data_IF_593762144332
#
_entry.id   IF_593762144332
#
_cell.length_a   1.000
_cell.length_b   1.000
_cell.length_c   1.000
_cell.angle_alpha   90.00
_cell.angle_beta   90.00
_cell.angle_gamma   90.00
#
_symmetry.space_group_name_H-M   'P 1'
#
loop_
_entity.id
_entity.type
_entity.pdbx_description
1 polymer ?
#
# COMPACT_ATOMS: atom_id res chain seq x y z
N UNK A 1 18.81 1.73 4.42
CA UNK A 1 16.96 1.59 3.87
C UNK A 1 16.88 2.90 3.74
N UNK A 2 16.37 2.72 2.42
CA UNK A 2 15.26 4.05 2.02
C UNK A 2 13.98 4.59 2.62
N UNK A 3 13.35 5.56 3.48
CA UNK A 3 12.57 6.45 3.92
C UNK A 3 11.25 6.48 2.94
N UNK A 4 9.76 5.80 2.94
CA UNK A 4 9.22 6.41 1.88
C UNK A 4 8.24 8.12 2.59
N UNK A 5 8.41 8.46 1.54
CA UNK A 5 7.33 9.56 1.84
C UNK A 5 5.88 9.82 2.11
N UNK A 6 5.66 10.44 3.14
CA UNK A 6 4.19 10.29 3.44
C UNK A 6 3.56 11.77 3.00
N UNK A 7 2.99 11.67 1.97
CA UNK A 7 2.28 13.09 1.57
C UNK A 7 1.32 13.14 1.77
N UNK A 8 -0.08 12.51 1.98
CA UNK A 8 -1.29 12.96 1.82
C UNK A 8 -1.90 12.51 3.34
N UNK A 9 -1.40 11.20 3.79
CA UNK A 9 -1.61 11.57 5.19
C UNK A 9 -0.45 11.52 6.91
N UNK A 10 -0.52 12.33 6.70
CA UNK A 10 0.71 12.87 7.47
C UNK A 10 0.71 13.62 9.16
N UNK A 11 -0.58 13.34 9.67
CA UNK A 11 -0.83 13.91 11.31
C UNK A 11 -0.10 12.97 12.02
N UNK A 12 0.71 13.25 12.93
CA UNK A 12 1.26 12.28 14.14
C UNK A 12 2.11 11.69 13.27
N UNK A 13 2.94 11.92 12.26
CA UNK A 13 4.12 11.14 11.54
C UNK A 13 5.48 12.10 12.28
N UNK A 14 6.30 11.62 12.52
CA UNK A 14 7.33 12.14 13.06
C UNK A 14 8.40 12.73 11.90
N UNK A 15 9.22 13.33 11.97
CA UNK A 15 10.15 13.46 10.87
C UNK A 15 11.29 12.77 11.07
N UNK A 16 11.87 12.18 9.85
CA UNK A 16 13.42 11.62 9.61
C UNK A 16 14.29 12.24 8.79
N UNK A 17 15.08 11.69 8.52
CA UNK A 17 16.42 12.35 7.93
C UNK A 17 15.96 12.94 6.56
N UNK A 18 17.31 14.68 6.92
CA UNK A 18 16.94 15.39 6.07
C UNK A 18 15.34 16.32 6.33
N UNK A 19 14.70 16.06 6.86
CA UNK A 19 13.33 16.62 7.99
C UNK A 19 12.30 16.17 6.52
N UNK A 20 12.88 14.85 6.00
CA UNK A 20 11.67 14.43 5.45
C UNK A 20 10.62 13.52 5.82
N UNK A 21 9.07 14.45 5.76
CA UNK A 21 7.73 13.40 6.67
C UNK A 21 7.60 11.29 6.18
N UNK A 22 8.02 10.65 7.09
CA UNK A 22 7.86 9.79 6.47
C UNK A 22 8.11 8.17 7.46
N UNK A 23 7.77 7.15 6.71
CA UNK A 23 7.56 5.95 7.66
C UNK A 23 8.26 4.50 7.03
N UNK A 24 8.87 3.40 7.38
CA UNK A 24 9.01 2.56 6.74
C UNK A 24 8.45 1.67 6.90
N UNK A 25 6.91 1.29 6.43
CA UNK A 25 5.55 0.59 6.34
C UNK A 25 6.09 -0.87 5.51
N UNK A 26 6.91 -1.47 6.40
CA UNK A 26 7.14 -3.38 5.78
C UNK A 26 6.33 -3.66 5.30
N UNK A 27 4.88 -3.83 5.73
CA UNK A 27 3.96 -4.89 5.32
C UNK A 27 3.12 -4.65 3.85
N UNK A 28 3.74 -3.47 3.94
CA UNK A 28 3.24 -2.62 2.48
C UNK A 28 3.80 -2.87 1.28
N UNK A 29 5.01 -2.45 1.69
CA UNK A 29 6.41 -2.52 1.05
C UNK A 29 6.76 -3.67 0.53
N UNK A 30 6.01 -5.16 1.23
CA UNK A 30 6.58 -6.57 0.97
C UNK A 30 4.92 -6.79 -0.28
N UNK A 31 4.14 -6.35 0.03
CA UNK A 31 2.89 -6.73 -0.96
C UNK A 31 3.13 -6.12 -2.44
N UNK A 32 3.60 -4.51 -2.29
CA UNK A 32 3.78 -3.84 -3.52
C UNK A 32 4.67 -4.77 -4.27
N UNK A 33 5.94 -5.54 -3.52
CA UNK A 33 6.94 -5.78 -3.67
C UNK A 33 6.79 -6.84 -4.55
N UNK A 34 5.94 -8.07 -3.80
CA UNK A 34 5.19 -8.94 -4.59
C UNK A 34 4.11 -8.93 -5.68
N UNK A 35 3.72 -7.36 -5.62
CA UNK A 35 2.82 -7.34 -7.27
C UNK A 35 3.46 -7.04 -8.11
N UNK A 36 4.94 -6.48 -7.76
CA UNK A 36 5.88 -6.08 -9.48
C UNK A 36 6.43 -7.34 -9.66
N UNK A 37 6.83 -8.22 -8.82
CA UNK A 37 7.25 -9.44 -9.43
C UNK A 37 6.24 -10.03 -10.01
N UNK A 38 4.78 -9.87 -9.63
CA UNK A 38 3.43 -10.89 -10.28
C UNK A 38 3.80 -9.89 -11.96
N UNK A 39 3.79 -8.67 -11.91
CA UNK A 39 3.47 -8.12 -12.88
C UNK A 39 4.71 -8.63 -14.23
N UNK A 40 5.93 -8.25 -13.28
CA UNK A 40 6.95 -8.87 -14.32
C UNK A 40 6.68 -10.78 -15.21
N UNK A 41 6.35 -11.20 -14.56
CA UNK A 41 5.94 -12.54 -14.88
C UNK A 41 4.86 -12.94 -15.62
N UNK A 42 3.75 -12.17 -15.28
CA UNK A 42 2.80 -11.83 -16.36
C UNK A 42 3.25 -11.07 -17.75
N UNK A 43 4.25 -10.13 -17.29
CA UNK A 43 4.51 -9.66 -18.84
C UNK A 43 5.71 -10.54 -19.45
N UNK A 44 6.54 -11.14 -19.22
CA UNK A 44 7.08 -11.88 -19.32
C UNK A 44 6.72 -13.07 -20.39
N UNK A 45 4.97 -13.90 -19.58
CA UNK A 45 4.49 -14.57 -19.94
C UNK A 45 3.70 -14.24 -21.12
N UNK A 46 3.35 -12.71 -21.72
CA UNK A 46 2.92 -12.23 -22.92
C UNK A 46 3.99 -11.78 -23.90
N UNK A 47 4.87 -12.32 -23.53
CA UNK A 47 6.51 -11.31 -24.29
C UNK A 47 6.77 -10.27 -24.97
N UNK A 48 6.48 -9.48 -23.60
CA UNK A 48 6.61 -8.32 -23.49
C UNK A 48 8.70 -7.97 -23.16
N UNK A 49 9.23 -7.34 -23.79
CA UNK A 49 10.02 -7.00 -23.44
C UNK A 49 10.61 -6.49 -22.06
N UNK A 50 11.15 -7.50 -21.15
CA UNK A 50 11.09 -6.79 -19.08
C UNK A 50 11.77 -5.80 -19.04
N UNK A 51 13.13 -5.41 -19.44
CA UNK A 51 13.78 -4.72 -19.27
C UNK A 51 13.45 -3.07 -20.14
N UNK A 52 12.46 -3.10 -20.20
CA UNK A 52 11.79 -2.00 -21.15
C UNK A 52 10.44 -1.49 -20.58
N UNK A 53 9.96 -2.35 -19.30
CA UNK A 53 8.64 -2.10 -18.75
C UNK A 53 8.90 -0.92 -17.68
N UNK A 54 8.04 -0.46 -18.06
CA UNK A 54 7.87 1.09 -16.75
C UNK A 54 5.80 1.00 -16.29
N UNK A 55 6.22 1.70 -15.37
CA UNK A 55 4.74 1.48 -14.58
C UNK A 55 4.17 2.35 -15.66
N UNK A 56 3.28 2.40 -15.89
CA UNK A 56 2.18 3.31 -16.47
C UNK A 56 1.52 4.21 -15.61
N UNK A 57 0.93 3.29 -14.40
CA UNK A 57 -0.57 3.70 -13.90
C UNK A 57 -0.07 2.53 -12.55
N UNK A 58 -0.65 3.18 -11.34
CA UNK A 58 -0.58 2.64 -10.30
C UNK A 58 -1.87 3.23 -9.36
N UNK A 59 -2.94 2.33 -8.93
CA UNK A 59 -3.97 2.94 -7.69
C UNK A 59 -3.95 2.00 -6.92
N UNK A 60 -4.12 2.81 -5.68
CA UNK A 60 -4.73 2.09 -4.52
C UNK A 60 -5.94 2.88 -3.89
N UNK A 61 -7.20 1.72 -3.61
CA UNK A 61 -8.35 2.09 -3.37
C UNK A 61 -8.92 1.37 -2.12
N UNK A 62 -9.73 1.86 -1.55
CA UNK A 62 -10.34 1.11 -0.37
C UNK A 62 -11.64 0.12 -1.12
N UNK A 63 -11.06 -1.46 -0.32
CA UNK A 63 -12.42 -2.39 -0.80
C UNK A 63 -13.23 -2.09 0.05
N UNK A 64 -13.18 -3.39 1.08
CA UNK A 64 -14.20 -4.10 1.87
C UNK A 64 -13.97 -3.30 3.98
N UNK A 65 -14.56 -2.82 4.01
CA UNK A 65 -14.59 -2.48 5.53
C UNK A 65 -14.86 -3.74 6.42
N UNK A 66 -14.53 -4.11 7.55
CA UNK A 66 -14.78 -5.37 8.67
C UNK A 66 -14.69 -4.84 9.55
N UNK A 67 -16.06 -4.55 10.27
CA UNK A 67 -16.21 -3.93 11.22
C UNK A 67 -16.20 -5.23 12.41
N UNK A 68 -15.77 -4.60 13.68
CA UNK A 68 -15.25 -5.32 15.10
C UNK A 68 -15.52 -4.90 15.89
N UNK A 69 -16.52 -5.37 16.64
CA UNK A 69 -16.76 -4.68 18.21
C UNK A 69 -15.66 -5.28 19.36
N UNK A 70 -15.50 -4.07 19.76
CA UNK A 70 -14.48 -4.19 20.81
C UNK A 70 -15.51 -3.38 22.26
N UNK A 71 -15.25 -4.60 23.35
CA UNK A 71 -16.12 -3.83 24.47
C UNK A 71 -15.53 -2.72 25.03
N UNK A 72 -16.33 -1.57 25.14
CA UNK A 72 -15.58 -0.28 25.90
C UNK A 72 -16.27 -0.33 27.34
N UNK A 73 -15.27 -0.99 28.57
CA UNK A 73 -15.85 -0.93 29.61
C UNK A 73 -17.21 -0.66 30.06
N UNK A 74 -17.66 -1.07 31.00
CA UNK A 74 -19.04 -0.59 32.28
C UNK A 74 -19.69 -0.55 31.17
N UNK A 75 -20.48 -1.69 30.63
CA UNK A 75 -21.80 -1.52 29.85
C UNK A 75 -22.06 -0.68 28.67
N UNK A 76 -20.71 0.35 28.25
CA UNK A 76 -21.02 0.93 27.03
C UNK A 76 -20.73 -0.02 26.17
N UNK A 77 -21.65 0.81 24.54
CA UNK A 77 -21.68 -0.07 23.25
C UNK A 77 -20.40 -0.04 22.47
N UNK A 78 -20.16 -0.99 22.09
CA UNK A 78 -18.93 -1.58 21.78
C UNK A 78 -18.16 -0.22 21.13
N UNK A 79 -16.68 0.03 20.81
CA UNK A 79 -16.21 0.85 19.92
C UNK A 79 -16.81 0.04 18.48
N UNK A 80 -17.18 1.05 17.28
CA UNK A 80 -17.13 0.70 16.25
C UNK A 80 -15.55 1.02 15.28
N UNK A 81 -14.92 0.14 15.88
CA UNK A 81 -13.34 -0.86 15.30
C UNK A 81 -13.53 -1.32 14.08
N UNK A 82 -13.03 -1.16 13.05
CA UNK A 82 -12.75 -1.96 11.95
C UNK A 82 -11.34 -1.93 11.26
N UNK A 83 -11.69 -2.51 10.23
CA UNK A 83 -10.05 -3.15 9.34
C UNK A 83 -10.50 -2.67 7.82
N UNK A 84 -10.18 -1.63 7.15
CA UNK A 84 -10.45 -1.55 6.33
C UNK A 84 -9.10 -2.30 5.01
N UNK A 85 -9.69 -2.81 4.22
CA UNK A 85 -8.76 -3.38 3.30
C UNK A 85 -8.49 -2.88 1.95
N UNK A 86 -7.24 -2.69 1.56
CA UNK A 86 -7.22 -1.97 0.25
C UNK A 86 -6.65 -2.86 -0.84
N UNK A 87 -7.38 -2.42 -1.94
CA UNK A 87 -6.87 -2.84 -3.32
C UNK A 87 -5.47 -2.01 -3.76
N UNK A 88 -5.03 -2.70 -4.70
CA UNK A 88 -3.55 -1.90 -5.43
C UNK A 88 -3.74 -2.54 -6.65
N UNK A 89 -3.90 -1.66 -7.47
CA UNK A 89 -3.72 -1.94 -9.35
C UNK A 89 -2.71 -1.30 -9.85
N UNK A 90 -1.74 -1.95 -10.68
CA UNK A 90 -0.64 -2.08 -11.27
C UNK A 90 -0.96 -2.12 -13.17
N UNK A 91 -0.30 -1.23 -13.45
CA UNK A 91 -0.65 -1.08 -15.22
C UNK A 91 1.15 -0.60 -15.79
N UNK A 92 1.73 -1.78 -16.49
CA UNK A 92 3.09 -2.41 -17.06
C UNK A 92 2.80 -2.01 -18.31
N UNK A 93 3.48 -1.08 -18.82
CA UNK A 93 3.75 -0.64 -20.43
C UNK A 93 5.11 -0.67 -20.94
N UNK A 94 5.67 -1.25 -22.01
CA UNK A 94 7.17 -1.50 -23.18
C UNK A 94 7.05 0.00 -23.35
N UNK A 95 7.92 0.29 -23.42
CA UNK A 95 8.97 2.08 -23.81
C UNK A 95 9.98 1.52 -24.68
#
# INVERSE_FOLDING_TARGET
EAVIPFTKYTRGIGHRVHGVIGRYPQKASAMVHGLLKNAKANADFKGLATEKLKVAHATAYRKQRFDRRRPKGGGSSPDRHHIDWAGIELVVKEV
#
